data_IF_852595589380
#
_entry.id   IF_852595589380
#
_cell.length_a   1.000
_cell.length_b   1.000
_cell.length_c   1.000
_cell.angle_alpha   90.00
_cell.angle_beta   90.00
_cell.angle_gamma   90.00
#
_symmetry.space_group_name_H-M   'P 1'
#
loop_
_entity.id
_entity.type
_entity.pdbx_description
1 polymer ?
#
# COMPACT_ATOMS: atom_id res chain seq x y z
N UNK A 1 -20.81 58.41 -61.56
CA UNK A 1 -20.15 59.01 -61.48
C UNK A 1 -18.69 58.23 -61.25
N UNK A 2 -17.74 58.27 -62.03
CA UNK A 2 -16.59 58.15 -62.83
C UNK A 2 -15.67 59.00 -61.89
N UNK A 3 -14.51 58.45 -62.11
CA UNK A 3 -13.11 58.55 -62.52
C UNK A 3 -12.03 57.03 -62.45
N UNK A 4 -11.68 56.08 -62.93
CA UNK A 4 -10.52 55.86 -64.00
C UNK A 4 -9.50 56.72 -63.96
N UNK A 5 -8.40 56.02 -63.87
CA UNK A 5 -7.21 56.36 -64.38
C UNK A 5 -5.84 55.39 -63.79
N UNK A 6 -5.46 55.40 -65.15
CA UNK A 6 -4.23 53.82 -65.68
C UNK A 6 -3.10 54.57 -65.32
N UNK A 7 -2.27 54.06 -65.08
CA UNK A 7 -0.61 54.36 -65.32
C UNK A 7 0.73 53.38 -65.30
N UNK A 8 0.62 52.50 -66.28
CA UNK A 8 2.00 52.03 -66.82
C UNK A 8 3.04 52.28 -66.16
N UNK A 9 3.83 51.29 -66.35
CA UNK A 9 5.06 50.76 -67.00
C UNK A 9 6.26 50.94 -65.72
N UNK A 10 6.75 49.74 -65.57
CA UNK A 10 8.47 49.68 -65.83
C UNK A 10 8.86 47.93 -65.24
N UNK A 11 9.44 47.61 -66.25
CA UNK A 11 10.79 45.98 -65.61
C UNK A 11 11.83 47.02 -65.63
N UNK A 12 12.43 46.53 -64.44
CA UNK A 12 13.55 46.04 -64.11
C UNK A 12 13.89 44.49 -64.11
N UNK A 13 14.35 43.97 -64.89
CA UNK A 13 15.13 42.18 -64.22
C UNK A 13 16.61 42.59 -63.82
N UNK A 14 16.28 42.64 -62.55
CA UNK A 14 17.66 42.37 -61.62
C UNK A 14 18.17 40.87 -61.29
N UNK A 15 18.87 39.70 -62.13
CA UNK A 15 19.35 39.24 -61.69
C UNK A 15 20.23 39.07 -60.14
N UNK A 16 19.60 37.97 -59.15
CA UNK A 16 19.72 37.94 -58.23
C UNK A 16 20.12 36.12 -58.08
N UNK A 17 21.59 36.38 -57.59
CA UNK A 17 21.86 34.67 -57.38
C UNK A 17 21.48 33.64 -56.61
N UNK A 18 21.44 32.10 -56.53
CA UNK A 18 21.24 31.21 -55.76
C UNK A 18 21.73 30.85 -54.82
N UNK A 19 21.89 32.03 -53.47
CA UNK A 19 22.78 31.27 -52.39
C UNK A 19 22.15 30.19 -51.84
N UNK A 20 22.76 29.11 -51.94
CA UNK A 20 22.11 27.93 -51.27
C UNK A 20 22.37 28.11 -49.93
N UNK A 21 21.28 28.28 -48.90
CA UNK A 21 21.10 27.77 -47.62
C UNK A 21 21.28 26.75 -47.32
N UNK A 22 23.10 26.18 -47.19
CA UNK A 22 22.94 24.82 -46.39
C UNK A 22 22.49 25.22 -44.65
N UNK A 23 21.09 24.93 -44.49
CA UNK A 23 20.38 24.30 -43.20
C UNK A 23 21.35 23.14 -42.52
N UNK A 24 21.90 23.45 -42.23
CA UNK A 24 22.88 22.20 -41.12
C UNK A 24 21.61 21.52 -40.50
N UNK A 25 21.44 20.15 -40.03
CA UNK A 25 20.64 19.95 -39.87
C UNK A 25 20.44 19.32 -37.96
N UNK A 26 20.05 20.57 -37.51
CA UNK A 26 20.08 20.39 -35.99
C UNK A 26 19.72 18.69 -35.34
N UNK A 27 20.68 18.60 -34.91
CA UNK A 27 20.85 17.52 -34.48
C UNK A 27 20.14 17.90 -33.30
N UNK A 28 18.91 16.93 -32.86
CA UNK A 28 18.23 16.94 -31.53
C UNK A 28 18.86 16.49 -30.68
N UNK A 29 20.14 17.29 -30.02
CA UNK A 29 20.65 16.79 -28.58
C UNK A 29 19.52 15.83 -27.87
N UNK A 30 19.57 14.90 -27.97
CA UNK A 30 18.72 14.32 -26.92
C UNK A 30 18.82 14.45 -25.63
N UNK A 31 18.28 15.32 -24.50
CA UNK A 31 18.00 15.79 -23.44
C UNK A 31 18.36 14.09 -22.61
N UNK A 32 19.68 14.09 -22.34
CA UNK A 32 19.97 12.71 -21.43
C UNK A 32 18.58 12.69 -20.16
N UNK A 33 17.73 11.91 -20.23
CA UNK A 33 16.95 11.82 -19.23
C UNK A 33 17.63 11.41 -18.30
N UNK A 34 17.29 12.40 -17.40
CA UNK A 34 17.84 12.36 -15.82
C UNK A 34 17.48 11.02 -15.01
N UNK A 35 17.94 10.18 -14.46
CA UNK A 35 17.87 9.37 -13.45
C UNK A 35 17.56 9.87 -11.96
N UNK A 36 17.02 9.71 -11.40
CA UNK A 36 16.57 10.15 -10.25
C UNK A 36 17.19 8.94 -9.25
N UNK A 37 17.95 9.10 -8.14
CA UNK A 37 18.73 7.52 -7.70
C UNK A 37 18.41 7.76 -5.97
N UNK A 38 17.85 7.06 -5.50
CA UNK A 38 17.14 6.95 -3.61
C UNK A 38 17.46 5.57 -3.67
N UNK A 39 18.67 6.15 -2.08
CA UNK A 39 19.59 4.97 -1.13
C UNK A 39 19.20 4.76 -0.07
N UNK A 40 19.21 3.55 0.58
CA UNK A 40 19.40 3.51 1.73
C UNK A 40 20.44 2.25 2.19
N UNK A 41 21.82 2.47 2.70
CA UNK A 41 22.76 1.88 2.65
C UNK A 41 23.58 1.86 4.00
N UNK A 42 23.31 0.95 4.87
CA UNK A 42 24.76 0.90 6.01
C UNK A 42 25.93 1.32 6.13
N UNK A 43 26.61 0.73 5.12
CA UNK A 43 27.79 1.19 5.14
C UNK A 43 28.28 2.28 4.83
N UNK A 44 27.21 3.10 4.37
CA UNK A 44 27.75 4.70 4.37
C UNK A 44 26.77 5.51 5.10
N UNK A 45 25.88 4.90 5.82
CA UNK A 45 25.21 5.31 7.03
C UNK A 45 24.05 5.93 6.27
N UNK A 46 23.93 5.78 4.91
CA UNK A 46 22.41 6.68 4.06
C UNK A 46 21.00 5.69 4.80
N UNK A 47 20.46 6.17 4.97
CA UNK A 47 19.10 5.68 4.96
C UNK A 47 17.98 6.50 4.12
N UNK A 48 17.60 6.38 3.07
CA UNK A 48 16.07 6.85 2.33
C UNK A 48 16.98 8.02 2.12
N UNK A 49 17.83 8.28 1.26
CA UNK A 49 18.32 9.41 0.60
C UNK A 49 18.40 9.71 -0.63
N UNK A 50 18.09 10.88 -1.40
CA UNK A 50 18.08 11.38 -2.72
C UNK A 50 19.90 11.61 -3.35
N UNK A 51 20.31 10.61 -3.72
CA UNK A 51 21.99 10.64 -4.38
C UNK A 51 22.08 11.66 -6.01
N UNK A 52 23.22 12.42 -5.50
CA UNK A 52 23.59 13.39 -6.73
C UNK A 52 24.65 12.17 -7.95
N UNK A 53 24.91 11.20 -7.17
CA UNK A 53 26.16 9.95 -7.76
C UNK A 53 25.79 9.04 -7.92
N UNK A 54 26.13 8.18 -8.65
CA UNK A 54 26.33 6.43 -8.14
C UNK A 54 25.00 6.40 -9.49
N UNK A 55 25.31 6.67 -10.37
CA UNK A 55 24.10 6.16 -11.84
C UNK A 55 25.28 7.05 -13.21
N UNK A 56 25.32 6.02 -13.81
CA UNK A 56 25.70 6.65 -14.91
C UNK A 56 24.43 5.70 -16.25
N UNK A 57 24.34 6.47 -16.86
CA UNK A 57 23.89 7.03 -18.17
C UNK A 57 24.38 6.88 -19.88
N UNK A 58 26.04 6.97 -19.61
CA UNK A 58 26.61 6.22 -20.90
C UNK A 58 25.93 5.86 -21.65
N UNK A 59 26.29 5.98 -23.19
CA UNK A 59 25.62 5.11 -24.86
C UNK A 59 26.76 3.76 -24.63
N UNK A 60 27.59 3.62 -23.86
CA UNK A 60 28.27 2.67 -23.71
C UNK A 60 28.01 1.53 -22.65
N UNK A 61 27.37 0.47 -23.12
CA UNK A 61 26.68 -0.76 -22.55
C UNK A 61 27.91 -1.48 -22.16
N UNK A 62 28.32 -1.39 -20.55
CA UNK A 62 28.95 -1.87 -20.06
C UNK A 62 29.00 -3.23 -19.59
N UNK A 63 29.48 -4.27 -20.26
CA UNK A 63 29.36 -5.69 -20.42
C UNK A 63 29.50 -5.67 -18.71
N UNK A 64 28.54 -6.07 -18.41
CA UNK A 64 28.53 -7.01 -16.90
C UNK A 64 27.27 -8.65 -17.21
N UNK A 65 27.93 -8.87 -15.81
CA UNK A 65 26.82 -10.52 -15.99
C UNK A 65 25.57 -9.95 -15.12
N UNK A 66 25.44 -8.88 -14.75
CA UNK A 66 24.68 -8.57 -13.98
C UNK A 66 23.62 -7.32 -14.42
N UNK A 67 22.40 -7.87 -15.42
CA UNK A 67 21.59 -7.47 -15.71
C UNK A 67 20.36 -7.30 -15.47
N UNK A 68 19.49 -5.86 -14.85
CA UNK A 68 17.96 -6.65 -14.67
C UNK A 68 17.37 -5.69 -15.92
N UNK A 69 16.55 -6.32 -16.90
CA UNK A 69 16.20 -6.12 -17.77
C UNK A 69 14.46 -6.14 -17.87
N UNK A 70 13.70 -4.75 -18.43
CA UNK A 70 12.78 -3.71 -17.68
C UNK A 70 11.82 -4.00 -18.67
N UNK A 71 10.84 -4.20 -19.37
CA UNK A 71 9.92 -4.84 -20.01
C UNK A 71 8.72 -3.99 -20.09
N UNK A 72 8.78 -3.27 -20.34
CA UNK A 72 7.23 -2.10 -20.46
C UNK A 72 6.15 -2.79 -20.88
N UNK A 73 6.43 -3.73 -22.34
CA UNK A 73 5.26 -4.26 -22.82
C UNK A 73 4.63 -5.70 -22.14
N UNK A 74 4.85 -6.00 -21.28
CA UNK A 74 4.66 -6.85 -20.38
C UNK A 74 3.83 -6.24 -19.04
N UNK A 75 2.94 -5.16 -18.80
CA UNK A 75 2.09 -4.61 -17.78
C UNK A 75 1.63 -6.23 -16.72
N UNK A 76 1.60 -6.20 -15.49
CA UNK A 76 0.62 -7.17 -14.80
C UNK A 76 -0.20 -6.52 -13.99
N UNK A 77 -0.19 -6.23 -12.33
CA UNK A 77 -1.60 -5.65 -11.83
C UNK A 77 -1.00 -3.93 -11.51
N UNK A 78 -2.31 -3.61 -12.07
CA UNK A 78 -2.16 -2.51 -11.26
C UNK A 78 -2.28 -2.35 -9.91
N UNK A 79 -1.64 -1.18 -9.29
CA UNK A 79 -1.52 -1.11 -7.70
C UNK A 79 -1.67 -0.16 -7.04
N UNK A 80 -2.78 -0.66 -6.24
CA UNK A 80 -3.70 0.32 -5.64
C UNK A 80 -3.03 1.48 -4.33
N UNK A 81 -2.07 1.13 -4.07
CA UNK A 81 -1.23 2.01 -3.20
C UNK A 81 -0.33 1.32 -2.09
N UNK A 82 0.31 1.97 -1.43
CA UNK A 82 1.05 1.61 -0.28
C UNK A 82 0.82 2.01 0.86
N UNK A 83 0.89 1.69 2.07
CA UNK A 83 0.97 2.41 3.24
C UNK A 83 1.40 1.44 4.52
N UNK A 84 -0.23 2.10 5.66
CA UNK A 84 0.24 1.32 6.98
C UNK A 84 -1.01 1.03 7.72
N UNK A 85 -1.08 0.71 8.59
CA UNK A 85 -2.36 0.33 9.49
C UNK A 85 -2.36 2.30 10.15
N UNK A 86 -3.45 2.56 10.08
CA UNK A 86 -4.26 3.34 11.42
C UNK A 86 -5.25 3.15 11.93
N UNK A 87 -4.42 1.98 13.13
CA UNK A 87 -5.14 1.76 14.89
C UNK A 87 -5.55 2.91 15.20
N UNK A 88 -6.97 2.46 16.63
CA UNK A 88 -6.82 3.57 17.50
C UNK A 88 -5.68 3.78 18.39
N UNK A 89 -4.72 2.99 18.04
CA UNK A 89 -3.25 3.74 19.35
C UNK A 89 -2.23 4.27 18.64
N UNK A 90 -2.18 4.28 16.95
CA UNK A 90 -1.87 5.19 15.99
C UNK A 90 -2.29 6.50 15.91
N UNK A 91 -3.98 6.46 15.74
CA UNK A 91 -4.09 7.63 15.79
C UNK A 91 -4.49 8.58 17.42
N UNK A 92 -4.36 7.57 18.60
CA UNK A 92 -4.11 8.52 19.87
C UNK A 92 -2.60 9.28 19.91
N UNK A 93 -1.49 8.33 19.33
CA UNK A 93 -0.37 9.06 19.46
C UNK A 93 -0.41 10.16 18.73
N UNK A 94 -0.80 9.98 17.48
CA UNK A 94 -0.91 10.94 17.06
C UNK A 94 -1.53 12.37 17.45
N UNK A 95 -2.38 11.90 18.17
CA UNK A 95 -3.55 12.90 18.02
C UNK A 95 -3.27 13.97 19.49
N UNK A 96 -2.58 13.11 20.55
CA UNK A 96 -1.71 13.49 21.51
C UNK A 96 -0.62 14.74 20.60
N UNK A 97 -0.02 14.49 19.66
CA UNK A 97 0.87 15.55 19.34
C UNK A 97 0.38 17.37 19.58
N UNK A 98 0.84 18.47 19.50
CA UNK A 98 0.33 19.62 19.07
C UNK A 98 -0.32 19.08 17.91
N UNK A 99 -1.16 20.34 17.41
CA UNK A 99 -1.40 20.44 16.27
C UNK A 99 -0.68 20.99 15.31
N UNK A 100 0.44 21.92 15.22
CA UNK A 100 1.68 22.31 13.73
C UNK A 100 2.58 21.02 13.58
N UNK A 101 3.09 19.94 15.11
CA UNK A 101 3.78 18.84 14.69
C UNK A 101 2.76 17.97 14.14
N UNK A 102 1.69 17.33 14.80
CA UNK A 102 0.77 16.44 14.14
C UNK A 102 0.80 16.86 12.37
N UNK A 103 0.45 18.32 12.23
CA UNK A 103 0.25 18.64 10.52
C UNK A 103 1.41 18.44 10.09
N UNK A 104 2.44 18.71 10.20
CA UNK A 104 3.83 18.43 9.56
C UNK A 104 4.25 17.13 9.70
N UNK A 105 3.86 16.26 10.13
CA UNK A 105 4.16 15.07 10.33
C UNK A 105 3.41 14.24 9.40
N UNK A 106 1.52 14.56 9.66
CA UNK A 106 0.71 13.86 8.42
C UNK A 106 0.54 15.18 6.60
N UNK A 107 1.52 16.01 6.70
CA UNK A 107 2.03 16.22 5.51
C UNK A 107 3.29 15.54 4.68
N UNK A 108 4.26 14.87 5.77
CA UNK A 108 5.00 14.55 5.33
C UNK A 108 4.70 12.62 4.49
N UNK A 109 4.14 12.50 5.87
CA UNK A 109 3.21 10.98 4.95
C UNK A 109 2.68 10.87 3.99
N UNK A 110 1.07 11.76 3.94
CA UNK A 110 0.14 11.75 3.05
C UNK A 110 0.31 13.12 2.15
N UNK A 111 1.05 14.03 1.62
CA UNK A 111 1.40 15.44 0.97
C UNK A 111 1.97 14.61 -0.68
N UNK A 112 1.93 15.84 -1.28
CA UNK A 112 2.59 15.46 -2.55
C UNK A 112 3.60 15.92 -3.02
N UNK A 113 4.24 16.99 -2.00
CA UNK A 113 5.53 17.45 -2.32
C UNK A 113 7.13 17.09 -2.23
N UNK A 114 7.55 17.30 -2.41
CA UNK A 114 8.95 16.87 -2.62
C UNK A 114 9.85 16.10 -0.95
N UNK A 115 9.20 16.20 -0.14
CA UNK A 115 9.65 16.15 1.26
C UNK A 115 8.51 14.76 1.83
N UNK A 116 7.27 14.84 0.79
CA UNK A 116 6.33 13.48 1.71
C UNK A 116 6.84 12.11 1.14
N UNK A 117 6.51 11.25 1.64
CA UNK A 117 6.65 9.84 1.42
C UNK A 117 5.38 9.39 0.47
N UNK A 118 4.04 10.14 0.21
CA UNK A 118 3.23 9.99 -0.39
C UNK A 118 2.56 9.00 0.31
N UNK A 119 2.39 8.05 1.45
CA UNK A 119 1.20 6.91 1.66
C UNK A 119 -0.56 7.14 0.77
N UNK A 120 -0.61 5.79 0.11
CA UNK A 120 -1.62 6.42 -0.49
C UNK A 120 -2.89 5.49 0.02
N UNK A 121 -3.34 4.27 0.86
CA UNK A 121 -3.56 3.26 1.42
C UNK A 121 -3.37 3.28 2.62
N UNK A 122 -4.23 3.53 3.42
CA UNK A 122 -4.63 2.83 5.02
C UNK A 122 -5.43 1.87 5.04
N UNK A 123 -5.45 0.62 6.45
CA UNK A 123 -5.94 0.01 6.89
C UNK A 123 -6.51 0.58 8.10
N UNK A 124 -7.45 0.53 9.05
CA UNK A 124 -8.14 0.68 9.74
C UNK A 124 -8.70 -0.21 10.58
N UNK A 125 -9.28 -0.17 11.80
CA UNK A 125 -10.06 -1.34 12.58
C UNK A 125 -11.35 -0.96 12.34
N UNK A 126 -12.40 -2.19 12.53
CA UNK A 126 -13.61 -1.97 12.81
C UNK A 126 -13.58 -2.22 14.31
N UNK A 127 -13.84 -1.43 15.25
CA UNK A 127 -13.93 -1.78 16.76
C UNK A 127 -12.32 -1.73 17.32
N UNK A 128 -12.03 -2.14 18.50
CA UNK A 128 -10.15 -2.16 19.07
C UNK A 128 -9.99 -3.34 18.11
N UNK A 129 -8.31 -3.13 17.40
CA UNK A 129 -7.46 -4.05 17.18
C UNK A 129 -6.96 -4.29 18.68
N UNK A 130 -6.08 -4.84 18.64
CA UNK A 130 -5.03 -5.21 19.62
C UNK A 130 -3.85 -4.51 20.18
N UNK A 131 -3.67 -3.18 19.36
CA UNK A 131 -3.33 -1.77 19.25
C UNK A 131 -4.24 -0.79 19.81
N UNK A 132 -4.89 -1.30 20.95
CA UNK A 132 -5.93 0.18 21.19
C UNK A 132 -5.66 -0.09 22.82
N UNK A 133 -6.24 0.68 23.55
CA UNK A 133 -6.36 1.14 25.18
C UNK A 133 -7.00 0.04 25.63
N UNK A 134 -7.65 -0.49 25.36
CA UNK A 134 -8.77 -1.61 25.69
C UNK A 134 -9.52 -1.84 24.36
N UNK A 135 -9.78 -3.21 24.42
CA UNK A 135 -10.85 -3.81 23.55
C UNK A 135 -12.49 -3.49 23.66
N UNK A 136 -12.96 -3.30 22.16
CA UNK A 136 -14.13 -2.74 22.37
C UNK A 136 -14.55 -2.73 21.15
N UNK A 137 -16.36 -3.33 21.21
CA UNK A 137 -16.83 -3.34 19.60
C UNK A 137 -18.12 -1.60 19.79
N UNK A 138 -18.25 -1.82 18.43
CA UNK A 138 -19.54 -0.38 18.86
C UNK A 138 -20.44 -0.55 18.99
N UNK A 139 -20.99 -2.11 19.38
CA UNK A 139 -22.11 -2.43 19.69
C UNK A 139 -22.07 -3.27 21.05
N UNK A 140 -21.84 -3.14 22.02
CA UNK A 140 -21.30 -3.55 22.97
C UNK A 140 -22.42 -3.17 24.05
N UNK A 141 -22.58 -4.58 24.82
CA UNK A 141 -24.09 -4.84 25.29
C UNK A 141 -23.78 -5.49 26.95
N UNK A 142 -24.30 -4.91 28.09
CA UNK A 142 -24.16 -6.07 29.08
C UNK A 142 -24.85 -6.99 28.99
N UNK A 143 -24.26 -8.20 29.93
CA UNK A 143 -24.81 -9.61 29.44
C UNK A 143 -25.71 -10.02 29.75
N UNK A 144 -26.10 -10.79 28.66
CA UNK A 144 -27.97 -11.43 28.57
C UNK A 144 -28.50 -10.44 27.42
N UNK A 145 -28.11 -9.09 27.26
CA UNK A 145 -28.69 -8.60 26.09
C UNK A 145 -28.39 -8.66 24.79
N UNK A 146 -29.10 -8.45 23.67
CA UNK A 146 -28.92 -8.49 22.11
C UNK A 146 -29.84 -7.24 21.58
N UNK A 147 -28.92 -7.01 20.69
CA UNK A 147 -29.11 -5.92 19.25
C UNK A 147 -29.10 -6.37 18.05
N UNK A 148 -30.20 -7.15 17.37
CA UNK A 148 -29.96 -7.78 16.31
C UNK A 148 -30.43 -6.49 14.98
N UNK A 149 -30.77 -5.47 15.73
CA UNK A 149 -30.97 -4.58 14.73
C UNK A 149 -30.33 -3.36 14.54
N UNK A 150 -29.43 -3.78 15.83
CA UNK A 150 -28.06 -2.75 15.77
C UNK A 150 -28.22 -1.23 15.77
N UNK A 151 -29.60 -0.99 16.77
CA UNK A 151 -30.15 -0.03 17.57
C UNK A 151 -29.19 1.16 18.12
N UNK A 152 -28.55 0.49 18.99
CA UNK A 152 -27.26 0.91 20.43
C UNK A 152 -25.50 0.76 19.46
N UNK A 153 -25.82 0.57 18.29
CA UNK A 153 -24.55 0.96 17.19
C UNK A 153 -24.24 2.01 17.74
N UNK A 154 -22.68 1.95 17.94
CA UNK A 154 -22.39 4.05 17.86
C UNK A 154 -20.74 3.74 17.70
N UNK A 155 -20.35 4.38 17.14
CA UNK A 155 -19.06 5.13 16.55
C UNK A 155 -18.06 5.74 17.44
N UNK A 156 -18.59 6.11 18.91
CA UNK A 156 -17.90 7.30 19.65
C UNK A 156 -16.34 6.91 20.44
N UNK A 157 -16.64 5.68 20.37
CA UNK A 157 -14.74 5.36 20.59
C UNK A 157 -13.71 6.16 19.79
N UNK A 158 -14.14 5.57 17.87
CA UNK A 158 -13.64 6.19 17.02
C UNK A 158 -13.64 7.80 17.03
N UNK A 159 -14.66 8.60 17.36
CA UNK A 159 -15.12 9.87 17.29
C UNK A 159 -14.19 10.47 18.17
N UNK A 160 -13.53 9.99 19.30
CA UNK A 160 -12.24 10.55 19.90
C UNK A 160 -10.79 10.92 19.47
N UNK A 161 -10.40 9.93 18.38
CA UNK A 161 -9.06 9.70 17.68
C UNK A 161 -9.22 9.58 16.56
N UNK A 162 -9.51 8.20 16.30
CA UNK A 162 -9.66 7.65 14.66
C UNK A 162 -10.28 8.82 13.66
N UNK A 163 -11.91 9.14 13.90
CA UNK A 163 -12.21 9.66 13.08
C UNK A 163 -11.61 11.26 12.57
N UNK A 164 -11.22 12.24 13.71
CA UNK A 164 -10.34 13.22 14.06
C UNK A 164 -9.23 12.74 13.07
N UNK A 165 -8.37 11.99 13.24
CA UNK A 165 -6.68 11.74 12.45
C UNK A 165 -7.46 11.64 11.29
N UNK A 166 -8.08 10.90 10.91
CA UNK A 166 -8.84 10.47 9.25
C UNK A 166 -9.15 11.74 8.50
N UNK A 167 -9.77 12.40 8.88
CA UNK A 167 -9.75 13.73 8.38
C UNK A 167 -8.95 14.87 7.76
N UNK A 168 -7.95 15.32 9.32
CA UNK A 168 -7.08 15.69 8.64
C UNK A 168 -6.10 14.99 7.92
N UNK A 169 -6.27 13.59 7.61
CA UNK A 169 -5.26 13.16 6.67
C UNK A 169 -6.42 12.95 5.13
N UNK A 170 -7.23 12.85 5.35
CA UNK A 170 -8.36 12.96 4.03
C UNK A 170 -8.22 14.57 3.40
N UNK A 171 -8.33 15.55 4.02
CA UNK A 171 -8.02 17.09 4.07
C UNK A 171 -6.43 17.27 3.36
N UNK A 172 -5.45 16.30 3.72
CA UNK A 172 -3.99 16.25 2.56
C UNK A 172 -4.40 15.44 1.55
N UNK A 173 -4.99 14.17 1.68
CA UNK A 173 -4.73 13.30 0.65
C UNK A 173 -6.72 12.70 0.71
N UNK A 174 -7.47 13.67 -0.04
CA UNK A 174 -8.57 12.92 -0.36
C UNK A 174 -8.95 11.97 -0.93
N UNK A 175 -7.96 11.78 -1.61
CA UNK A 175 -8.27 9.92 -2.98
C UNK A 175 -7.83 9.00 -2.23
N UNK A 176 -6.97 8.80 -0.72
CA UNK A 176 -6.25 8.04 -0.08
C UNK A 176 -7.43 6.55 -0.11
N UNK A 177 -6.67 5.45 -0.38
CA UNK A 177 -7.59 4.35 -0.12
C UNK A 177 -7.59 3.64 1.36
N UNK A 178 -9.06 3.58 1.78
CA UNK A 178 -9.30 3.31 3.23
C UNK A 178 -9.86 1.67 3.15
N UNK A 179 -9.17 0.67 3.60
CA UNK A 179 -9.42 -1.08 4.03
C UNK A 179 -9.94 -0.85 5.39
N UNK A 180 -11.04 -1.42 5.71
CA UNK A 180 -11.67 -1.33 7.52
C UNK A 180 -11.31 -2.72 7.79
N UNK A 181 -10.71 -3.77 8.85
CA UNK A 181 -10.88 -4.81 9.47
C UNK A 181 -11.12 -5.03 10.61
N UNK A 182 -11.94 -6.12 11.28
CA UNK A 182 -12.32 -6.55 12.38
C UNK A 182 -11.58 -7.41 13.06
N UNK A 183 -10.90 -7.19 14.45
CA UNK A 183 -10.38 -8.15 15.02
C UNK A 183 -11.63 -9.28 15.97
N UNK A 184 -12.57 -8.76 15.80
CA UNK A 184 -13.96 -9.45 16.63
C UNK A 184 -15.02 -8.75 16.82
N UNK A 185 -16.14 -9.44 16.54
CA UNK A 185 -17.98 -9.19 16.51
C UNK A 185 -17.85 -9.09 18.26
N UNK A 186 -18.72 -8.14 18.23
CA UNK A 186 -19.14 -7.45 19.37
C UNK A 186 -19.42 -9.14 20.45
N UNK A 187 -19.33 -9.48 21.93
CA UNK A 187 -19.20 -10.50 22.73
C UNK A 187 -20.18 -11.08 22.80
N UNK A 188 -21.55 -10.63 22.55
CA UNK A 188 -23.03 -11.35 22.57
C UNK A 188 -23.23 -12.08 21.50
N UNK A 189 -22.96 -11.58 20.28
CA UNK A 189 -22.46 -12.52 19.12
C UNK A 189 -21.38 -13.96 19.14
N UNK A 190 -20.60 -14.18 20.60
CA UNK A 190 -19.82 -15.15 20.07
C UNK A 190 -19.91 -15.85 21.19
N UNK A 191 -19.85 -17.08 20.97
CA UNK A 191 -19.18 -19.08 21.30
C UNK A 191 -19.41 -18.67 23.24
N UNK A 192 -18.16 -17.79 23.43
CA UNK A 192 -17.45 -17.71 24.61
C UNK A 192 -18.01 -16.21 25.15
N UNK A 193 -18.48 -15.41 24.66
CA UNK A 193 -18.99 -13.82 25.31
C UNK A 193 -17.69 -13.10 25.36
N UNK A 194 -16.61 -13.15 24.98
CA UNK A 194 -15.38 -12.74 25.33
C UNK A 194 -15.31 -11.97 24.35
N UNK A 195 -14.14 -10.54 24.56
CA UNK A 195 -13.32 -10.25 23.36
C UNK A 195 -11.90 -11.42 22.72
N UNK A 196 -11.52 -11.76 23.60
CA UNK A 196 -10.24 -13.20 22.85
C UNK A 196 -11.28 -14.72 22.55
N UNK A 197 -10.56 -14.69 21.14
CA UNK A 197 -10.76 -15.85 20.80
C UNK A 197 -12.50 -16.20 20.55
N UNK A 198 -13.52 -17.17 20.65
CA UNK A 198 -14.61 -18.17 20.20
C UNK A 198 -14.79 -17.85 18.94
N UNK A 199 -16.11 -18.22 18.29
CA UNK A 199 -16.41 -17.68 16.97
C UNK A 199 -17.72 -17.39 16.85
N UNK A 200 -18.09 -16.86 16.25
CA UNK A 200 -19.36 -16.06 15.49
C UNK A 200 -20.21 -16.94 15.66
N UNK A 201 -21.26 -16.98 16.26
CA UNK A 201 -22.45 -17.77 16.19
C UNK A 201 -23.43 -17.40 15.37
N UNK A 202 -24.10 -19.40 14.28
CA UNK A 202 -24.88 -18.61 12.99
C UNK A 202 -25.67 -18.07 13.93
N UNK A 203 -26.44 -17.92 14.64
CA UNK A 203 -27.66 -17.00 14.33
C UNK A 203 -27.67 -15.61 14.34
N UNK A 204 -26.43 -15.20 15.13
CA UNK A 204 -25.90 -13.92 14.70
C UNK A 204 -25.17 -13.48 13.43
N UNK A 205 -25.32 -14.26 12.35
CA UNK A 205 -24.82 -14.22 11.62
C UNK A 205 -25.13 -12.65 10.22
N UNK A 206 -26.80 -13.21 10.24
CA UNK A 206 -27.80 -11.40 9.99
C UNK A 206 -26.86 -10.24 10.65
N UNK A 207 -27.23 -10.49 12.10
CA UNK A 207 -26.61 -9.46 13.10
C UNK A 207 -25.60 -8.62 12.53
N UNK A 208 -24.56 -9.25 12.38
CA UNK A 208 -23.23 -9.43 11.93
C UNK A 208 -22.93 -8.72 10.82
N UNK A 209 -23.91 -9.18 9.82
CA UNK A 209 -23.71 -8.04 8.38
C UNK A 209 -24.36 -6.64 8.64
N UNK A 210 -25.91 -6.57 9.36
CA UNK A 210 -26.03 -5.42 9.33
C UNK A 210 -24.68 -4.29 10.26
N UNK A 211 -23.78 -5.05 11.18
CA UNK A 211 -23.12 -4.78 12.05
C UNK A 211 -21.96 -3.67 11.02
N UNK A 212 -21.44 -4.32 9.74
CA UNK A 212 -20.65 -3.74 8.50
C UNK A 212 -21.50 -3.08 7.64
N UNK A 213 -22.83 -2.93 7.23
CA UNK A 213 -24.07 -2.26 7.20
C UNK A 213 -23.54 -0.55 7.42
N UNK A 214 -24.05 -1.19 8.86
CA UNK A 214 -24.33 0.27 9.84
C UNK A 214 -22.44 0.70 9.84
N UNK A 215 -21.69 0.15 9.88
CA UNK A 215 -20.40 0.61 10.17
C UNK A 215 -20.08 1.65 8.67
N UNK A 216 -19.86 0.86 7.93
CA UNK A 216 -19.86 1.48 6.21
C UNK A 216 -20.68 2.40 6.14
N UNK A 217 -21.91 2.88 6.31
CA UNK A 217 -23.21 3.66 6.80
C UNK A 217 -22.61 5.15 7.23
N UNK A 218 -22.41 5.06 8.68
CA UNK A 218 -22.00 5.84 9.51
C UNK A 218 -20.95 6.85 9.37
N UNK A 219 -19.72 5.80 9.01
CA UNK A 219 -18.86 5.93 8.46
C UNK A 219 -18.71 7.50 7.05
N UNK A 220 -19.71 6.70 5.99
CA UNK A 220 -19.60 7.50 5.20
C UNK A 220 -20.49 8.96 5.22
N UNK A 221 -21.50 9.14 6.60
CA UNK A 221 -21.83 10.28 7.40
C UNK A 221 -20.86 11.23 7.62
N UNK A 222 -19.85 10.55 8.06
CA UNK A 222 -19.02 11.74 8.47
C UNK A 222 -17.90 11.54 7.58
N UNK A 223 -18.53 11.83 5.88
CA UNK A 223 -17.26 11.68 4.58
C UNK A 223 -16.22 10.61 5.14
N UNK A 224 -15.84 9.75 5.47
CA UNK A 224 -14.89 9.12 5.35
C UNK A 224 -15.49 7.42 4.56
N UNK A 225 -14.93 7.44 3.10
CA UNK A 225 -15.60 6.92 2.41
C UNK A 225 -14.72 4.97 2.94
N UNK A 226 -15.08 3.78 2.71
CA UNK A 226 -14.70 2.31 3.27
C UNK A 226 -14.68 2.15 1.46
N UNK A 227 -13.07 1.75 0.97
CA UNK A 227 -12.99 1.22 -0.48
C UNK A 227 -13.33 -0.19 0.10
N UNK A 228 -12.71 -1.25 0.99
CA UNK A 228 -12.81 -2.36 1.21
C UNK A 228 -12.94 -2.79 2.45
N UNK A 229 -13.06 -3.98 3.06
CA UNK A 229 -13.27 -4.40 4.43
C UNK A 229 -12.84 -6.04 3.97
N UNK A 230 -11.91 -5.90 5.29
CA UNK A 230 -11.88 -7.67 5.34
C UNK A 230 -13.05 -8.21 6.22
N UNK A 231 -13.14 -9.34 6.20
CA UNK A 231 -14.09 -10.00 6.87
C UNK A 231 -13.79 -10.45 8.35
N UNK A 232 -12.45 -10.89 8.50
CA UNK A 232 -11.87 -11.04 9.87
C UNK A 232 -10.73 -10.76 9.75
N UNK A 233 -9.65 -10.26 10.94
CA UNK A 233 -8.55 -10.01 10.86
C UNK A 233 -8.10 -11.40 11.57
N UNK A 234 -6.81 -12.31 10.99
CA UNK A 234 -6.08 -13.59 11.49
C UNK A 234 -7.19 -14.69 12.04
N UNK A 235 -8.55 -15.10 10.92
CA UNK A 235 -9.17 -15.47 11.62
C UNK A 235 -9.09 -17.60 11.99
N UNK A 236 -7.81 -17.88 11.88
CA UNK A 236 -7.12 -18.80 12.78
C UNK A 236 -6.38 -18.67 13.88
N UNK A 237 -6.59 -17.61 14.35
CA UNK A 237 -5.38 -16.70 15.30
C UNK A 237 -6.19 -16.09 16.35
N UNK A 238 -6.55 -16.90 17.37
CA UNK A 238 -7.61 -16.69 18.12
C UNK A 238 -6.12 -15.60 19.67
N UNK A 239 -5.25 -15.97 20.06
CA UNK A 239 -4.02 -15.26 20.63
C UNK A 239 -4.41 -14.27 20.58
N UNK A 240 -4.50 -12.87 20.40
CA UNK A 240 -4.39 -11.49 20.47
C UNK A 240 -5.88 -11.10 21.34
N UNK A 241 -5.80 -10.22 21.71
CA UNK A 241 -6.88 -9.33 22.17
C UNK A 241 -7.41 -8.28 21.87
N UNK A 242 -8.59 -7.68 20.77
CA UNK A 242 -9.16 -8.72 20.68
C UNK A 242 -9.53 -9.84 19.89
N UNK A 243 -9.59 -10.65 19.72
CA UNK A 243 -9.71 -12.03 18.05
C UNK A 243 -11.12 -13.13 18.36
N UNK A 244 -11.31 -13.17 17.28
CA UNK A 244 -12.64 -14.15 16.96
C UNK A 244 -11.83 -15.34 15.98
N UNK A 245 -12.16 -16.56 16.44
CA UNK A 245 -11.98 -17.43 15.61
C UNK A 245 -13.08 -17.72 14.31
N UNK A 246 -12.50 -18.28 13.22
CA UNK A 246 -13.67 -18.01 11.93
C UNK A 246 -13.05 -19.38 10.90
N UNK A 247 -13.31 -20.59 10.96
CA UNK A 247 -12.75 -21.09 9.62
C UNK A 247 -13.28 -21.12 8.12
N UNK A 248 -12.59 -21.49 7.25
CA UNK A 248 -13.11 -21.23 5.95
C UNK A 248 -14.54 -21.37 5.25
N UNK A 249 -15.19 -22.65 5.83
CA UNK A 249 -16.73 -22.49 5.93
C UNK A 249 -17.55 -21.76 6.48
N UNK A 250 -17.05 -21.32 7.71
CA UNK A 250 -17.74 -20.67 8.44
C UNK A 250 -17.42 -19.05 7.47
N UNK A 251 -16.41 -18.26 7.13
CA UNK A 251 -16.31 -17.22 6.18
C UNK A 251 -17.19 -17.49 4.87
N UNK A 252 -16.73 -18.47 4.31
CA UNK A 252 -17.77 -18.79 2.94
C UNK A 252 -19.24 -18.52 3.26
N UNK A 253 -20.20 -19.17 4.48
CA UNK A 253 -21.56 -19.37 4.37
C UNK A 253 -21.83 -17.88 4.93
N UNK A 254 -20.54 -16.76 5.90
CA UNK A 254 -20.81 -15.62 6.25
C UNK A 254 -20.64 -14.35 5.08
N UNK A 255 -20.15 -14.85 4.54
CA UNK A 255 -20.42 -13.98 3.12
C UNK A 255 -20.99 -14.52 1.93
N UNK A 256 -21.48 -15.47 1.69
CA UNK A 256 -22.17 -15.91 0.79
C UNK A 256 -23.84 -16.16 0.73
N UNK A 257 -23.93 -16.22 2.18
CA UNK A 257 -25.63 -16.12 3.04
C UNK A 257 -25.75 -14.92 3.03
N UNK A 258 -25.16 -14.42 3.70
CA UNK A 258 -25.54 -13.08 4.64
C UNK A 258 -25.07 -11.66 3.99
N UNK A 259 -23.22 -11.58 4.06
CA UNK A 259 -22.23 -10.27 3.93
C UNK A 259 -23.02 -9.51 2.49
N UNK A 260 -22.61 -10.60 1.92
CA UNK A 260 -23.16 -10.52 0.55
C UNK A 260 -24.32 -9.68 -0.40
N UNK A 261 -25.16 -10.81 0.28
CA UNK A 261 -26.65 -10.04 -0.11
C UNK A 261 -26.65 -8.62 0.86
N UNK A 262 -26.39 -8.82 2.17
CA UNK A 262 -26.54 -7.20 2.37
C UNK A 262 -26.15 -6.15 2.31
N UNK A 263 -24.57 -6.27 1.74
CA UNK A 263 -24.33 -5.09 0.58
C UNK A 263 -25.26 -4.93 -0.35
N UNK A 264 -25.26 -5.93 -1.28
CA UNK A 264 -26.19 -5.48 -2.56
C UNK A 264 -27.33 -5.51 -1.95
N UNK A 265 -28.47 -5.29 -1.08
CA UNK A 265 -29.64 -5.19 -0.74
C UNK A 265 -29.33 -3.91 -0.08
N UNK A 266 -28.31 -3.46 0.33
CA UNK A 266 -28.35 -1.68 1.03
C UNK A 266 -27.16 -0.58 -0.08
N UNK A 267 -26.98 -1.20 -1.79
CA UNK A 267 -25.96 -0.82 -2.24
C UNK A 267 -24.90 -0.19 -1.93
N UNK A 268 -24.06 -0.77 -1.78
CA UNK A 268 -22.75 -0.98 -0.61
C UNK A 268 -22.01 -1.48 -1.84
N UNK A 269 -20.73 -0.43 -2.46
CA UNK A 269 -19.83 -0.44 -3.20
C UNK A 269 -18.90 -1.33 -2.70
N UNK A 270 -18.04 -1.33 -1.35
CA UNK A 270 -17.25 -1.72 -0.72
C UNK A 270 -16.85 -2.92 -1.03
N UNK A 271 -15.77 -3.03 -1.42
CA UNK A 271 -15.03 -4.55 -1.82
C UNK A 271 -14.75 -5.44 -0.26
N UNK A 272 -15.33 -6.96 -0.64
CA UNK A 272 -15.20 -7.82 0.19
C UNK A 272 -14.21 -8.32 -0.02
N UNK A 273 -13.29 -8.47 1.10
CA UNK A 273 -11.92 -9.03 1.03
C UNK A 273 -11.73 -10.50 1.94
N UNK A 274 -11.42 -11.38 1.43
CA UNK A 274 -11.47 -12.50 2.05
C UNK A 274 -9.91 -12.95 2.93
N UNK A 275 -9.96 -13.85 3.85
CA UNK A 275 -8.34 -14.45 4.94
C UNK A 275 -8.15 -13.53 5.64
N UNK A 276 -7.28 -12.71 5.20
CA UNK A 276 -6.77 -11.60 6.24
C UNK A 276 -5.54 -12.52 6.69
N UNK A 277 -4.73 -13.60 6.66
CA UNK A 277 -3.91 -14.01 7.48
C UNK A 277 -2.84 -14.35 6.65
N UNK A 278 -1.98 -15.75 7.31
CA UNK A 278 -0.73 -15.75 6.74
C UNK A 278 -0.47 -16.53 5.57
N UNK A 279 0.34 -16.74 4.94
CA UNK A 279 0.92 -16.86 3.23
C UNK A 279 1.26 -18.56 3.46
N UNK A 280 0.93 -19.45 4.38
CA UNK A 280 0.88 -20.38 4.92
C UNK A 280 -0.51 -21.55 4.42
N UNK A 281 -1.56 -21.09 4.41
CA UNK A 281 -2.89 -21.70 4.52
C UNK A 281 -3.32 -20.84 3.23
N UNK A 282 -3.15 -20.81 1.85
CA UNK A 282 -3.74 -20.72 0.79
C UNK A 282 -5.58 -21.59 0.44
N UNK A 283 -5.43 -22.59 0.96
CA UNK A 283 -6.26 -23.41 0.73
C UNK A 283 -7.03 -22.68 1.62
N UNK A 284 -7.64 -22.34 2.68
CA UNK A 284 -8.62 -21.38 3.13
C UNK A 284 -9.43 -20.56 2.24
N UNK A 285 -8.43 -19.51 1.10
CA UNK A 285 -9.30 -18.66 0.77
C UNK A 285 -9.80 -19.44 -0.62
N UNK A 286 -8.89 -20.40 -1.31
CA UNK A 286 -8.97 -21.16 -2.25
C UNK A 286 -10.46 -21.95 -2.07
N UNK A 287 -10.67 -22.34 -0.73
CA UNK A 287 -11.95 -22.89 -0.43
C UNK A 287 -13.41 -22.03 -0.49
N UNK A 288 -13.00 -21.26 -0.22
CA UNK A 288 -14.28 -20.02 -0.55
C UNK A 288 -14.49 -19.48 -1.83
N UNK A 289 -13.30 -19.75 -2.64
CA UNK A 289 -13.35 -19.01 -4.22
C UNK A 289 -13.90 -19.99 -5.07
N UNK A 290 -13.82 -21.18 -4.79
CA UNK A 290 -14.61 -22.73 -5.62
C UNK A 290 -16.20 -22.09 -5.39
N UNK A 291 -16.39 -21.93 -4.22
CA UNK A 291 -17.93 -21.57 -4.12
C UNK A 291 -18.42 -20.70 -5.28
N UNK A 292 -19.34 -20.82 -6.17
CA UNK A 292 -19.85 -20.36 -7.64
C UNK A 292 -20.74 -18.69 -7.26
N UNK A 293 -20.78 -19.13 -5.46
CA UNK A 293 -21.98 -17.93 -5.63
C UNK A 293 -21.71 -16.53 -4.37
N UNK A 294 -20.37 -17.97 -3.48
CA UNK A 294 -19.51 -16.57 -2.34
C UNK A 294 -18.67 -15.73 -3.22
N UNK A 295 -18.05 -16.56 -4.38
CA UNK A 295 -16.86 -15.84 -5.59
C UNK A 295 -17.23 -14.53 -6.01
N UNK A 296 -18.92 -14.07 -6.32
CA UNK A 296 -19.45 -13.34 -6.59
C UNK A 296 -19.48 -11.70 -6.30
N UNK A 297 -19.22 -12.34 -4.56
CA UNK A 297 -19.55 -11.42 -3.51
C UNK A 297 -17.63 -10.59 -2.95
N UNK A 298 -17.06 -11.81 -3.36
CA UNK A 298 -15.59 -11.37 -3.05
C UNK A 298 -14.95 -10.79 -3.94
N UNK A 299 -14.00 -9.65 -3.79
CA UNK A 299 -13.09 -9.48 -4.83
C UNK A 299 -11.69 -9.63 -4.85
N UNK A 300 -10.83 -10.45 -3.63
CA UNK A 300 -10.27 -10.92 -3.34
C UNK A 300 -9.69 -11.50 -2.07
N UNK A 301 -8.55 -11.32 -1.90
CA UNK A 301 -7.86 -12.20 -0.71
C UNK A 301 -6.76 -11.22 -0.36
N UNK A 302 -6.75 -10.89 1.30
CA UNK A 302 -5.85 -10.51 2.15
C UNK A 302 -5.22 -11.92 2.33
N UNK A 303 -3.46 -11.06 2.75
CA UNK A 303 -2.36 -11.96 3.58
C UNK A 303 -1.49 -10.91 4.19
N UNK A 304 -0.79 -11.93 5.64
CA UNK A 304 0.19 -11.40 6.07
C UNK A 304 1.53 -12.37 5.92
N UNK A 305 2.74 -12.11 6.54
CA UNK A 305 3.60 -13.01 6.37
C UNK A 305 4.21 -13.53 7.53
N UNK A 306 3.78 -13.68 8.70
CA UNK A 306 3.67 -14.31 9.75
C UNK A 306 4.28 -15.52 9.83
N UNK A 307 3.87 -16.22 8.38
CA UNK A 307 4.06 -17.80 8.26
C UNK A 307 3.86 -18.07 6.96
N UNK A 308 4.52 -19.00 6.17
CA UNK A 308 4.26 -19.67 5.53
C UNK A 308 5.74 -18.77 4.35
N UNK A 309 5.52 -18.78 3.20
CA UNK A 309 6.44 -17.71 1.82
C UNK A 309 5.62 -17.03 1.11
N UNK A 310 5.94 -16.03 1.01
CA UNK A 310 4.94 -14.74 -0.22
C UNK A 310 5.00 -15.52 -1.94
N UNK A 311 5.79 -16.74 -2.03
CA UNK A 311 5.35 -16.80 -3.15
C UNK A 311 4.38 -17.92 -3.51
N UNK A 312 3.29 -18.48 -2.52
CA UNK A 312 2.64 -19.17 -2.22
C UNK A 312 1.11 -18.22 -2.67
N UNK A 313 1.04 -16.51 -2.62
CA UNK A 313 0.39 -16.12 -2.97
C UNK A 313 -0.30 -16.28 -4.77
N UNK A 314 1.12 -16.34 -5.49
CA UNK A 314 1.05 -16.90 -7.07
C UNK A 314 0.53 -18.25 -7.16
N UNK A 315 0.30 -18.93 -6.80
CA UNK A 315 -0.74 -20.45 -6.67
C UNK A 315 -2.25 -20.03 -6.16
N UNK A 316 -2.49 -19.13 -5.54
CA UNK A 316 -3.67 -18.50 -5.59
C UNK A 316 -4.34 -17.65 -6.75
N UNK A 317 -3.06 -17.31 -7.18
CA UNK A 317 -3.41 -15.99 -8.42
C UNK A 317 -3.83 -17.06 -9.74
N UNK A 318 -3.03 -18.20 -9.81
CA UNK A 318 -2.83 -19.03 -11.21
C UNK A 318 -4.39 -20.03 -10.98
N UNK A 319 -5.07 -20.29 -9.13
CA UNK A 319 -6.32 -21.22 -9.67
C UNK A 319 -7.77 -19.95 -9.93
N UNK A 320 -7.46 -18.62 -9.41
CA UNK A 320 -8.53 -17.78 -9.38
C UNK A 320 -7.55 -16.60 -10.11
N UNK A 321 -7.59 -16.16 -11.36
CA UNK A 321 -6.81 -15.30 -12.18
C UNK A 321 -7.58 -14.28 -12.11
N UNK A 322 -8.48 -13.95 -12.09
CA UNK A 322 -9.99 -13.02 -11.98
C UNK A 322 -9.77 -11.87 -10.23
N UNK A 323 -9.59 -12.72 -9.75
CA UNK A 323 -9.70 -11.99 -8.02
C UNK A 323 -8.20 -11.73 -7.62
N UNK A 324 -8.08 -10.35 -7.07
CA UNK A 324 -7.29 -9.20 -6.85
C UNK A 324 -6.59 -9.86 -5.50
N UNK A 325 -5.11 -9.71 -5.07
CA UNK A 325 -4.49 -10.02 -4.16
C UNK A 325 -4.01 -9.15 -3.59
N UNK A 326 -4.24 -8.95 -1.88
CA UNK A 326 -3.28 -7.25 -1.23
C UNK A 326 -2.50 -8.29 0.06
N UNK A 327 -1.76 -7.50 0.63
CA UNK A 327 -0.66 -7.57 1.30
C UNK A 327 -1.64 -6.24 2.30
N UNK A 328 -1.60 -7.14 3.13
CA UNK A 328 -2.36 -6.22 4.46
C UNK A 328 -1.84 -6.10 5.52
N UNK A 329 -0.76 -6.91 6.15
CA UNK A 329 -0.30 -6.81 7.04
C UNK A 329 1.49 -7.22 7.52
N UNK A 330 2.24 -6.66 7.99
CA UNK A 330 3.55 -6.99 8.44
C UNK A 330 4.27 -5.91 9.25
N UNK A 331 4.90 -6.42 10.80
CA UNK A 331 5.09 -5.78 11.74
C UNK A 331 6.69 -5.94 11.88
N UNK A 332 6.98 -4.67 12.04
CA UNK A 332 8.51 -4.46 12.70
C UNK A 332 8.99 -4.94 14.51
N UNK A 333 8.93 -5.58 15.02
CA UNK A 333 9.73 -6.11 16.10
C UNK A 333 10.31 -5.62 16.78
N UNK A 334 9.97 -4.79 18.17
CA UNK A 334 11.22 -3.83 19.33
C UNK A 334 11.86 -5.16 19.97
N UNK A 335 13.46 -4.50 20.14
CA UNK A 335 13.89 -3.88 19.62
C UNK A 335 14.08 -3.99 17.87
N UNK A 336 14.37 -3.06 16.84
CA UNK A 336 14.63 -3.08 15.62
C UNK A 336 16.19 -3.54 15.30
N UNK A 337 16.86 -3.67 14.27
CA UNK A 337 17.66 -3.78 13.41
C UNK A 337 17.28 -2.62 12.17
N UNK A 338 17.58 -1.86 12.04
CA UNK A 338 16.88 -0.67 11.44
C UNK A 338 17.47 -0.87 9.33
N UNK A 339 18.68 -1.74 9.16
CA UNK A 339 19.16 -2.02 7.99
C UNK A 339 18.55 -3.16 8.01
N UNK A 340 18.86 -4.46 8.66
CA UNK A 340 18.72 -5.90 8.72
C UNK A 340 16.92 -5.80 8.31
N UNK A 341 16.01 -5.52 9.17
CA UNK A 341 14.56 -5.63 9.10
C UNK A 341 14.27 -5.04 7.51
N UNK A 342 14.94 -3.32 7.40
CA UNK A 342 14.83 -2.65 5.90
C UNK A 342 14.92 -3.93 4.90
N UNK A 343 16.21 -4.93 5.08
CA UNK A 343 16.37 -5.69 3.96
C UNK A 343 15.60 -6.54 3.50
N UNK A 344 14.65 -7.12 5.40
CA UNK A 344 13.93 -8.23 5.20
C UNK A 344 12.34 -7.82 4.24
N UNK A 345 11.88 -6.81 4.63
CA UNK A 345 10.79 -6.27 4.31
C UNK A 345 11.26 -5.51 2.79
N UNK A 346 12.11 -4.70 2.26
CA UNK A 346 12.00 -4.84 0.97
C UNK A 346 12.43 -5.76 -0.10
N UNK A 347 12.59 -6.64 0.27
CA UNK A 347 13.02 -7.99 -0.27
C UNK A 347 11.44 -8.94 -0.13
N UNK A 348 10.59 -9.29 0.87
CA UNK A 348 9.66 -10.08 1.30
C UNK A 348 8.50 -9.39 1.02
N UNK A 349 8.70 -8.01 1.33
CA UNK A 349 6.96 -7.29 1.67
C UNK A 349 7.10 -6.20 -0.02
N UNK A 350 7.88 -5.60 0.35
CA UNK A 350 7.84 -4.56 -0.93
C UNK A 350 7.89 -5.12 -2.00
N UNK A 351 8.74 -5.56 -2.60
CA UNK A 351 9.64 -6.95 -3.66
C UNK A 351 8.50 -7.78 -3.96
N UNK A 352 8.69 -8.39 -2.51
CA UNK A 352 7.91 -9.96 -2.87
C UNK A 352 6.71 -10.34 -3.21
N UNK A 353 5.55 -9.08 -2.54
CA UNK A 353 4.39 -9.28 -2.56
C UNK A 353 3.97 -8.16 -4.00
N UNK A 354 4.24 -7.22 -4.00
CA UNK A 354 4.27 -7.06 -5.59
C UNK A 354 4.31 -7.79 -6.62
N UNK A 355 5.45 -8.77 -6.77
CA UNK A 355 5.67 -10.23 -7.74
C UNK A 355 4.67 -10.87 -7.59
N UNK A 356 4.12 -11.54 -6.52
CA UNK A 356 2.98 -11.96 -5.98
C UNK A 356 2.23 -11.57 -6.23
N UNK A 357 1.80 -10.11 -7.17
CA UNK A 357 0.63 -10.04 -7.53
C UNK A 357 -0.03 -8.84 -6.62
N UNK A 358 -0.10 -8.99 -5.53
CA UNK A 358 -0.59 -7.67 -4.50
C UNK A 358 -0.62 -6.33 -4.97
N UNK A 359 -2.08 -6.00 -4.96
CA UNK A 359 -2.42 -4.60 -5.51
C UNK A 359 -1.88 -3.63 -4.52
N UNK A 360 -2.19 -3.88 -3.16
CA UNK A 360 -1.61 -2.79 -2.31
C UNK A 360 -0.93 -3.54 -1.31
N UNK A 361 0.27 -2.81 -0.49
CA UNK A 361 1.01 -3.61 0.56
C UNK A 361 1.10 -2.34 1.27
N UNK A 362 1.01 -2.94 3.30
CA UNK A 362 0.50 -2.19 4.17
C UNK A 362 1.21 -2.57 4.92
N UNK A 363 2.19 -2.00 5.74
CA UNK A 363 2.92 -2.55 7.11
C UNK A 363 2.17 -1.99 8.11
N UNK A 364 2.36 -3.03 9.40
CA UNK A 364 1.40 -3.16 10.33
C UNK A 364 1.17 -1.40 10.87
N UNK A 365 1.77 -0.71 12.34
CA UNK A 365 1.21 0.17 12.74
C UNK A 365 1.60 1.78 12.46
N UNK A 366 0.55 2.47 12.09
CA UNK A 366 1.79 3.64 11.62
C UNK A 366 2.63 4.34 12.61
N UNK A 367 2.13 4.77 13.80
CA UNK A 367 2.75 5.18 14.99
C UNK A 367 2.43 4.47 16.64
N UNK A 368 3.68 4.12 17.40
CA UNK A 368 3.73 3.97 18.54
C UNK A 368 4.35 4.97 19.56
N UNK A 369 4.50 4.81 21.09
CA UNK A 369 4.96 6.05 21.71
C UNK A 369 6.79 5.07 21.90
N UNK A 370 7.53 5.56 22.89
CA UNK A 370 8.91 5.12 23.09
C UNK A 370 8.22 3.45 23.31
N UNK A 371 7.59 3.09 24.19
CA UNK A 371 7.61 1.72 24.91
C UNK A 371 6.36 1.42 23.92
N UNK A 372 6.17 1.48 23.11
CA UNK A 372 5.72 0.87 21.66
C UNK A 372 3.80 0.54 22.39
N UNK A 373 3.61 1.38 23.10
CA UNK A 373 1.37 1.83 23.75
C UNK A 373 0.92 2.75 22.56
N UNK A 374 -0.15 2.49 22.45
CA UNK A 374 -0.79 1.47 23.63
C UNK A 374 -1.26 -0.09 22.39
N UNK A 375 -1.43 -1.03 23.64
CA UNK A 375 -1.97 -2.19 23.05
C UNK A 375 -3.15 -2.64 24.32
N UNK A 376 -3.86 -3.40 24.47
CA UNK A 376 -4.47 -4.01 25.09
C UNK A 376 -4.19 -4.87 25.92
N UNK A 377 -4.57 -5.15 27.06
CA UNK A 377 -3.72 -6.79 27.67
C UNK A 377 -4.10 -7.45 26.78
N UNK A 378 -2.81 -8.40 26.69
CA UNK A 378 -2.98 -9.34 25.39
C UNK A 378 -2.76 -9.29 24.32
N UNK A 379 -2.53 -8.06 24.00
CA UNK A 379 -2.32 -7.49 22.45
C UNK A 379 -0.43 -7.48 22.26
N UNK A 380 -0.04 -6.84 21.50
CA UNK A 380 1.48 -6.89 20.96
C UNK A 380 1.89 -5.72 21.94
N UNK A 381 2.82 -6.17 22.46
CA UNK A 381 3.23 -5.44 23.39
C UNK A 381 5.14 -4.52 22.83
N UNK A 382 5.39 -4.98 22.17
CA UNK A 382 6.76 -4.82 20.99
C UNK A 382 6.51 -4.36 19.22
N UNK A 383 5.54 -4.22 19.04
CA UNK A 383 4.57 -3.68 17.92
C UNK A 383 5.51 -2.34 17.70
N UNK A 384 6.98 -2.29 16.91
CA UNK A 384 7.16 -0.80 17.12
C UNK A 384 6.43 0.12 15.79
N UNK A 385 6.15 1.57 15.71
CA UNK A 385 5.34 1.86 15.08
C UNK A 385 6.14 2.40 13.50
N UNK A 386 5.65 2.34 12.41
CA UNK A 386 6.72 3.33 11.12
C UNK A 386 7.27 4.62 11.82
N UNK A 387 6.22 5.03 12.81
CA UNK A 387 6.80 6.23 13.34
C UNK A 387 6.78 6.27 15.18
N UNK A 388 8.12 6.65 16.01
CA UNK A 388 8.07 6.85 17.12
C UNK A 388 7.43 7.80 17.51
N UNK A 389 5.92 8.32 18.25
CA UNK A 389 6.15 9.17 19.00
C UNK A 389 6.38 9.88 20.36
N UNK A 390 7.26 10.92 20.76
CA UNK A 390 7.61 11.16 21.96
C UNK A 390 6.99 12.87 22.23
N UNK A 391 6.12 13.13 23.00
CA UNK A 391 5.60 14.13 22.58
C UNK A 391 5.35 14.81 21.30
N UNK A 392 6.11 15.71 21.15
CA UNK A 392 6.06 16.44 19.74
C UNK A 392 7.49 15.79 18.78
N UNK A 393 8.70 15.09 19.04
CA UNK A 393 9.83 14.77 18.32
C UNK A 393 9.04 13.21 17.66
N UNK A 394 9.86 13.47 16.64
CA UNK A 394 9.00 11.97 15.44
C UNK A 394 10.76 11.18 15.27
N UNK A 395 10.54 10.12 15.58
CA UNK A 395 11.41 8.78 15.04
C UNK A 395 10.71 8.18 14.02
N UNK A 396 11.36 8.34 12.88
CA UNK A 396 11.26 7.23 11.73
C UNK A 396 12.06 5.82 11.79
N UNK A 397 11.06 4.65 11.91
CA UNK A 397 11.65 3.38 11.83
C UNK A 397 11.49 2.72 10.32
N UNK A 398 11.87 1.32 10.82
CA UNK A 398 12.54 0.37 9.51
C UNK A 398 10.77 0.76 8.59
N UNK A 399 9.92 0.66 9.11
CA UNK A 399 8.77 0.16 8.07
C UNK A 399 8.39 1.62 7.08
N UNK A 400 8.82 2.51 7.86
CA UNK A 400 8.47 4.18 7.14
C UNK A 400 9.03 3.85 5.93
N UNK A 401 10.82 3.12 6.09
CA UNK A 401 11.87 3.87 5.55
C UNK A 401 11.47 2.38 3.96
N UNK A 402 10.68 1.38 4.50
CA UNK A 402 10.53 0.68 3.37
C UNK A 402 9.38 0.52 2.39
N UNK A 403 7.88 1.41 2.92
CA UNK A 403 7.46 2.06 2.29
C UNK A 403 7.67 3.44 1.54
N UNK A 404 8.02 3.98 1.77
CA UNK A 404 8.74 5.19 1.50
C UNK A 404 9.49 4.75 0.07
N UNK A 405 10.28 3.97 0.23
CA UNK A 405 11.02 3.59 -1.55
C UNK A 405 9.93 3.34 -2.51
N UNK A 406 9.00 2.79 -1.74
CA UNK A 406 7.76 2.58 -2.85
C UNK A 406 6.42 3.36 -2.91
N UNK A 407 6.28 4.02 -1.96
CA UNK A 407 4.70 4.73 -2.23
C UNK A 407 4.93 6.56 -3.01
N UNK A 408 6.45 6.40 -2.52
CA UNK A 408 6.80 8.39 -2.84
C UNK A 408 7.07 8.33 -4.63
N UNK A 409 7.35 7.32 -4.88
CA UNK A 409 7.09 7.44 -6.28
C UNK A 409 6.63 6.06 -7.69
N UNK A 410 5.60 5.33 -6.75
CA UNK A 410 4.68 4.19 -7.71
C UNK A 410 2.93 4.55 -6.67
N UNK A 411 2.48 5.71 -7.45
CA UNK A 411 1.52 6.59 -7.32
C UNK A 411 0.31 5.50 -7.31
N UNK A 412 -1.24 5.33 -6.71
CA UNK A 412 -2.03 4.57 -7.13
C UNK A 412 -2.27 4.97 -9.00
N UNK A 413 -2.80 3.56 -9.28
CA UNK A 413 -2.69 3.43 -10.98
C UNK A 413 -1.70 3.07 -11.63
N UNK A 414 -0.18 3.13 -11.17
CA UNK A 414 0.55 2.20 -11.33
C UNK A 414 0.68 0.90 -11.98
N UNK A 415 1.32 0.19 -12.89
CA UNK A 415 1.36 -0.40 -13.28
C UNK A 415 2.65 -1.58 -13.20
N UNK A 416 2.74 -2.52 -12.45
CA UNK A 416 3.66 -3.87 -12.18
C UNK A 416 3.95 -3.84 -13.81
N UNK A 417 5.40 -3.70 -14.05
CA UNK A 417 5.60 -4.36 -15.31
C UNK A 417 7.21 -5.34 -15.28
N UNK A 418 7.21 -5.87 -16.24
CA UNK A 418 8.12 -7.12 -16.12
C UNK A 418 9.97 -6.44 -15.55
N UNK A 419 10.30 -7.70 -14.93
CA UNK A 419 11.87 -7.33 -14.73
C UNK A 419 12.51 -8.68 -14.56
N UNK A 420 13.75 -8.66 -14.73
CA UNK A 420 14.78 -10.14 -14.70
C UNK A 420 14.53 -10.20 -12.99
N UNK A 421 14.56 -11.22 -12.95
CA UNK A 421 13.98 -12.29 -11.74
C UNK A 421 15.97 -12.80 -11.60
N UNK A 422 16.35 -12.29 -10.20
CA UNK A 422 17.77 -12.39 -9.98
C UNK A 422 17.82 -12.31 -8.52
N UNK A 423 18.10 -13.87 -8.27
CA UNK A 423 17.80 -13.96 -6.38
C UNK A 423 18.71 -13.54 -5.13
N UNK A 424 20.02 -12.71 -5.99
CA UNK A 424 20.91 -12.25 -4.77
C UNK A 424 20.94 -10.29 -5.58
N UNK A 425 19.58 -10.23 -6.55
CA UNK A 425 19.78 -8.95 -6.64
C UNK A 425 17.76 -8.53 -6.86
N UNK A 426 17.36 -9.16 -6.07
CA UNK A 426 15.35 -9.22 -5.68
C UNK A 426 15.36 -7.75 -6.23
N UNK A 427 14.24 -7.64 -7.14
CA UNK A 427 13.71 -6.35 -7.69
C UNK A 427 12.62 -6.38 -8.48
N UNK A 428 11.98 -5.03 -8.55
CA UNK A 428 10.16 -5.18 -8.78
C UNK A 428 10.59 -3.36 -9.50
N UNK A 429 10.10 -3.65 -10.71
CA UNK A 429 9.73 -2.50 -12.01
C UNK A 429 7.97 -2.23 -12.28
N UNK A 430 8.15 -0.74 -11.85
CA UNK A 430 6.71 -0.44 -12.06
C UNK A 430 6.72 0.74 -13.22
N UNK A 431 6.07 0.91 -13.75
CA UNK A 431 5.15 2.37 -14.85
C UNK A 431 4.08 2.76 -14.39
N UNK A 432 4.19 4.03 -13.73
CA UNK A 432 3.49 5.15 -13.38
C UNK A 432 2.26 5.73 -14.54
N UNK A 433 1.44 6.46 -14.13
CA UNK A 433 0.43 6.90 -14.96
C UNK A 433 1.36 7.89 -16.12
N UNK A 434 2.37 8.76 -15.37
CA UNK A 434 3.20 10.09 -15.81
C UNK A 434 4.31 9.40 -16.56
N UNK A 435 4.01 8.13 -17.02
CA UNK A 435 5.15 7.82 -17.74
C UNK A 435 6.60 7.75 -17.24
N UNK A 436 6.55 7.22 -16.00
CA UNK A 436 8.04 7.06 -15.51
C UNK A 436 8.21 5.53 -14.86
N UNK A 437 9.45 5.59 -15.29
CA UNK A 437 9.88 4.01 -14.74
C UNK A 437 10.69 3.90 -13.38
N UNK A 438 9.61 3.37 -12.97
CA UNK A 438 10.25 2.80 -11.16
C UNK A 438 10.70 1.54 -10.56
N UNK A 439 12.32 1.66 -10.95
CA UNK A 439 12.92 0.02 -10.27
C UNK A 439 13.23 0.18 -9.10
N UNK A 440 12.70 -0.72 -7.96
CA UNK A 440 13.27 -0.93 -6.99
C UNK A 440 14.12 -1.92 -7.02
N UNK A 441 15.47 -1.81 -6.55
CA UNK A 441 16.65 -2.85 -6.15
C UNK A 441 17.02 -3.67 -4.66
N UNK A 442 17.18 -4.74 -4.40
CA UNK A 442 18.25 -4.76 -3.41
C UNK A 442 19.29 -5.67 -3.63
N UNK A 443 20.23 -5.13 -2.54
CA UNK A 443 21.78 -6.22 -3.23
C UNK A 443 21.58 -7.09 -1.97
N UNK A 444 20.76 -8.68 -2.10
CA UNK A 444 20.87 -9.84 -0.89
C UNK A 444 21.98 -10.18 -0.95
N UNK A 445 23.18 -9.73 -1.54
CA UNK A 445 24.37 -10.38 -1.13
C UNK A 445 25.37 -9.87 -0.21
N UNK A 446 26.20 -10.50 0.30
CA UNK A 446 27.32 -10.39 1.27
C UNK A 446 28.27 -9.21 0.81
N UNK A 447 28.78 -9.09 -0.66
CA UNK A 447 29.41 -7.54 -1.42
C UNK A 447 29.13 -7.03 -1.89
N UNK A 448 29.76 -5.81 -2.64
CA UNK A 448 29.19 -5.12 -3.63
C UNK A 448 28.64 -5.75 -5.17
N UNK A 449 27.92 -5.16 -5.54
CA UNK A 449 27.13 -5.73 -7.00
C UNK A 449 27.21 -4.61 -7.77
N UNK A 450 27.63 -4.76 -8.85
CA UNK A 450 27.59 -3.85 -10.25
C UNK A 450 26.83 -4.32 -11.49
N UNK A 451 25.62 -3.58 -11.30
CA UNK A 451 24.85 -3.90 -12.21
C UNK A 451 24.26 -2.97 -13.15
N UNK A 452 24.11 -3.18 -14.27
CA UNK A 452 22.67 -2.46 -15.31
C UNK A 452 21.36 -2.59 -14.96
N UNK A 453 20.76 -1.62 -14.97
CA UNK A 453 18.96 -1.39 -15.28
C UNK A 453 19.10 -1.30 -16.96
N UNK A 454 18.49 -2.53 -17.82
CA UNK A 454 18.10 -1.52 -18.96
C UNK A 454 16.72 -1.55 -19.39
N UNK A 455 16.38 -0.86 -20.04
CA UNK A 455 14.98 -0.60 -20.28
C UNK A 455 14.80 -0.10 -22.38
N UNK A 456 14.24 -0.86 -23.16
CA UNK A 456 14.42 -0.71 -24.10
C UNK A 456 16.06 0.42 -24.79
N UNK A 457 16.06 1.16 -25.24
CA UNK A 457 17.55 1.92 -25.73
C UNK A 457 18.74 2.20 -24.61
N UNK A 458 17.85 2.00 -23.48
CA UNK A 458 18.62 2.81 -22.12
C UNK A 458 19.28 2.15 -21.51
N UNK A 459 20.60 1.82 -21.35
CA UNK A 459 20.71 1.29 -20.25
C UNK A 459 21.20 2.01 -19.19
N UNK A 460 21.43 1.98 -17.40
CA UNK A 460 21.67 2.56 -16.71
C UNK A 460 22.87 1.18 -15.32
N UNK A 461 23.79 2.25 -15.43
CA UNK A 461 24.89 1.30 -14.64
C UNK A 461 24.86 1.55 -13.34
N UNK A 462 24.81 1.02 -12.07
CA UNK A 462 24.99 1.47 -10.63
C UNK A 462 25.71 0.66 -9.85
N UNK A 463 26.04 0.62 -8.79
CA UNK A 463 26.33 -0.32 -7.84
C UNK A 463 25.52 -0.06 -6.55
N UNK A 464 25.98 -1.03 -5.71
CA UNK A 464 24.56 -1.31 -4.53
C UNK A 464 26.21 -2.34 -3.33
N UNK A 465 26.07 -1.72 -2.33
CA UNK A 465 26.89 -2.58 -1.20
C UNK A 465 26.21 -3.37 -0.68
N UNK A 466 26.62 -4.69 -0.18
CA UNK A 466 26.00 -5.44 0.53
C UNK A 466 25.01 -4.93 1.59
N UNK A 467 23.52 -5.52 1.46
CA UNK A 467 22.09 -5.24 2.27
C UNK A 467 21.74 -4.00 1.79
N UNK A 468 22.07 -3.36 0.74
CA UNK A 468 21.66 -2.05 0.33
C UNK A 468 20.47 -2.05 -0.21
N UNK A 469 19.77 -0.82 -0.71
CA UNK A 469 18.54 -0.88 -1.38
C UNK A 469 18.28 0.45 -2.39
N UNK A 470 18.56 0.40 -3.64
CA UNK A 470 18.10 1.37 -4.36
C UNK A 470 17.10 1.71 -5.38
N UNK A 471 16.66 3.08 -5.38
CA UNK A 471 15.13 3.33 -5.90
C UNK A 471 15.55 4.20 -7.16
N UNK A 472 15.36 3.76 -8.64
CA UNK A 472 15.47 4.29 -9.68
C UNK A 472 14.25 4.96 -10.90
N UNK A 473 14.89 5.96 -10.51
CA UNK A 473 13.29 6.67 -11.19
C UNK A 473 14.01 7.50 -12.78
N UNK A 474 12.98 7.00 -13.94
CA UNK A 474 13.05 7.81 -15.04
C UNK A 474 12.03 8.09 -15.80
N UNK A 475 11.78 9.29 -16.78
CA UNK A 475 11.33 9.18 -17.50
C UNK A 475 11.06 8.26 -18.45
N UNK A 476 10.55 7.62 -19.32
CA UNK A 476 9.95 6.66 -20.07
C UNK A 476 10.29 7.49 -21.52
N UNK A 477 10.47 7.61 -22.48
CA UNK A 477 10.48 8.39 -23.78
C UNK A 477 9.95 7.26 -24.64
N UNK A 478 8.86 7.02 -25.22
CA UNK A 478 8.24 6.24 -26.20
C UNK A 478 8.38 6.56 -27.24
#
# INVERSE_FOLDING_TARGET
>A
MSYLLILLSSAIFLFTGCRQDNKSPYTKKSKLSIVDFWLSDQNKSIIFSKQSTGVDTGKNKISLINNIDVNIDQPFQSMDGFGFSLNGGSALNLYKMSSNSRKNLLEELFGQDDQSIRVSYLRISVGASDLDEFPFSYNDLPIGEVDIEMKKFSLKQDERYLIPILKEILAISPNIKIMATPWSAPTWMKSNMKTKGGSLLLEFYEAYSKYFVKYITLMAEKDILIDAITVQNEPLHDGNNPSMHMSSIEQLNFVKDYLGPAFLNNNISTKIIIYDHNADNINYPISILNDAVARKFVDGTAFHLYGGDINNLSELKDAHPDKNLYFTEQWVGFPSDLYGDLRWHIRNIIIGASRNWCKTVIEWNLASDEDQNPHTKGGCRNCLGAVTVTNNNVKRNTAYYAIAHVSKFVPPGSKRINSSNISYLPNVAFLTKENKIVVIVLNDSDKEINFNINSNDKSIHSSLTAGSVGTYIWNFQG
#
